data_IF_094541577454
#
_entry.id   IF_094541577454
#
_cell.length_a   1.000
_cell.length_b   1.000
_cell.length_c   1.000
_cell.angle_alpha   90.00
_cell.angle_beta   90.00
_cell.angle_gamma   90.00
#
_symmetry.space_group_name_H-M   'P 1'
#
loop_
_entity.id
_entity.type
_entity.pdbx_description
1 polymer ?
#
# COMPACT_ATOMS: atom_id res chain seq x y z
N UNK A 1 -10.65 15.15 -6.59
CA UNK A 1 -10.19 13.43 -6.50
C UNK A 1 -8.50 13.08 -6.13
N UNK A 2 -8.17 13.27 -4.88
CA UNK A 2 -6.65 13.06 -4.83
C UNK A 2 -5.39 12.45 -5.74
N UNK A 3 -5.04 12.27 -6.87
CA UNK A 3 -4.00 11.35 -7.20
C UNK A 3 -3.64 10.14 -6.21
N UNK A 4 -3.55 10.47 -5.08
CA UNK A 4 -2.65 9.86 -3.74
C UNK A 4 -3.64 8.44 -3.71
N UNK A 5 -4.78 8.70 -3.80
CA UNK A 5 -6.38 7.61 -3.15
C UNK A 5 -6.11 6.92 -4.79
N UNK A 6 -6.05 7.29 -5.70
CA UNK A 6 -6.19 6.09 -6.85
C UNK A 6 -4.83 5.26 -6.70
N UNK A 7 -3.73 5.82 -6.48
CA UNK A 7 -2.13 5.43 -6.39
C UNK A 7 -2.45 4.15 -5.62
N UNK A 8 -2.53 4.50 -4.33
CA UNK A 8 -3.10 3.61 -3.16
C UNK A 8 -4.01 1.94 -3.39
N UNK A 9 -5.16 2.68 -4.22
CA UNK A 9 -6.12 1.63 -4.63
C UNK A 9 -5.22 1.05 -5.87
N UNK A 10 -5.01 1.27 -6.88
CA UNK A 10 -4.52 0.92 -7.71
C UNK A 10 -3.15 -0.21 -7.63
N UNK A 11 -2.24 0.15 -6.34
CA UNK A 11 -1.31 -0.67 -5.99
C UNK A 11 -1.85 -2.32 -5.11
N UNK A 12 -3.32 -1.59 -4.43
CA UNK A 12 -3.98 -2.88 -3.68
C UNK A 12 -4.25 -4.43 -4.81
N UNK A 13 -4.78 -3.45 -5.80
CA UNK A 13 -5.41 -3.88 -6.85
C UNK A 13 -3.98 -5.16 -7.29
N UNK A 14 -3.07 -4.61 -7.36
CA UNK A 14 -2.00 -4.99 -8.38
C UNK A 14 -1.49 -5.95 -7.28
N UNK A 15 -1.07 -6.05 -6.27
CA UNK A 15 -0.56 -7.03 -5.45
C UNK A 15 -1.81 -7.91 -5.05
N UNK A 16 -3.39 -7.97 -5.11
CA UNK A 16 -4.06 -9.14 -4.63
C UNK A 16 -4.29 -10.05 -6.00
N UNK A 17 -4.00 -9.17 -7.43
CA UNK A 17 -4.19 -9.47 -8.41
C UNK A 17 -2.24 -10.73 -8.23
N UNK A 18 -1.40 -10.33 -8.56
CA UNK A 18 -0.02 -11.18 -7.99
C UNK A 18 -0.54 -12.11 -7.55
N UNK A 19 -0.63 -12.01 -6.15
CA UNK A 19 -1.32 -12.78 -5.24
C UNK A 19 -2.24 -14.05 -5.90
N UNK A 20 -3.13 -14.00 -6.70
CA UNK A 20 -3.93 -14.56 -7.09
C UNK A 20 -3.73 -14.97 -7.95
N UNK A 21 -2.72 -14.71 -9.28
CA UNK A 21 -1.59 -15.48 -9.93
C UNK A 21 -0.75 -16.33 -9.52
N UNK A 22 0.03 -15.75 -8.91
CA UNK A 22 1.12 -16.59 -7.87
C UNK A 22 0.39 -18.08 -7.74
N UNK A 23 -0.66 -17.69 -6.81
CA UNK A 23 -1.35 -19.14 -6.43
C UNK A 23 -2.01 -20.01 -7.16
N UNK A 24 -2.77 -19.05 -8.59
CA UNK A 24 -3.32 -20.42 -9.89
C UNK A 24 -2.04 -20.91 -10.79
N UNK A 25 -0.86 -20.18 -10.83
CA UNK A 25 -0.04 -20.79 -11.55
C UNK A 25 1.02 -21.41 -10.56
N UNK A 26 1.08 -21.71 -9.32
CA UNK A 26 1.98 -22.36 -8.45
C UNK A 26 3.14 -21.61 -8.35
N UNK A 27 3.39 -20.48 -9.11
CA UNK A 27 4.52 -19.34 -8.56
C UNK A 27 4.65 -18.75 -7.35
N UNK A 28 5.47 -19.31 -6.59
CA UNK A 28 5.80 -18.62 -4.93
C UNK A 28 6.55 -17.31 -5.23
N UNK A 29 7.25 -17.06 -5.86
CA UNK A 29 7.87 -15.63 -6.09
C UNK A 29 6.97 -14.80 -6.21
N UNK A 30 5.78 -15.20 -7.12
CA UNK A 30 4.55 -13.95 -7.54
C UNK A 30 3.75 -13.83 -6.22
N UNK A 31 3.29 -14.79 -5.52
CA UNK A 31 2.63 -15.01 -4.49
C UNK A 31 3.19 -14.21 -3.64
N UNK A 32 4.47 -14.63 -3.10
CA UNK A 32 5.28 -13.70 -2.21
C UNK A 32 5.91 -12.24 -2.23
N UNK A 33 6.14 -11.80 -3.71
CA UNK A 33 5.75 -10.03 -4.34
C UNK A 33 4.44 -9.58 -4.17
N UNK A 34 3.54 -10.84 -4.06
CA UNK A 34 1.80 -9.74 -4.03
C UNK A 34 1.66 -9.43 -2.60
N UNK A 35 1.94 -10.30 -1.59
CA UNK A 35 2.11 -10.55 -0.05
C UNK A 35 2.65 -9.50 0.52
N UNK A 36 4.34 -9.28 -0.24
CA UNK A 36 5.14 -8.21 0.26
C UNK A 36 4.28 -6.74 -0.15
N UNK A 37 4.14 -6.46 -1.37
CA UNK A 37 4.02 -4.97 -1.48
C UNK A 37 2.45 -4.84 -1.38
N UNK A 38 1.35 -5.66 -0.45
CA UNK A 38 0.88 -5.60 0.33
C UNK A 38 0.92 -4.92 1.98
N UNK A 39 1.55 -5.81 2.08
CA UNK A 39 2.10 -5.64 3.76
C UNK A 39 3.37 -4.33 3.75
N UNK A 40 3.90 -3.86 2.85
CA UNK A 40 5.18 -2.85 2.60
C UNK A 40 4.02 -1.77 1.95
N UNK A 41 2.78 -1.99 1.40
CA UNK A 41 1.96 -0.66 1.14
C UNK A 41 1.05 -0.54 2.56
N UNK A 42 0.77 -1.05 3.46
CA UNK A 42 0.07 -0.99 4.86
C UNK A 42 0.87 -0.20 5.14
N UNK A 43 2.05 -0.77 5.78
CA UNK A 43 3.40 -0.25 6.49
C UNK A 43 3.53 1.47 6.19
N UNK A 44 3.55 1.50 5.01
CA UNK A 44 3.73 2.95 4.49
C UNK A 44 2.72 3.75 4.28
N UNK A 45 1.05 3.31 4.27
CA UNK A 45 -0.03 4.06 4.65
C UNK A 45 0.02 4.32 6.12
N UNK A 46 0.16 3.57 6.72
CA UNK A 46 0.65 3.83 8.42
C UNK A 46 1.60 4.68 8.93
N UNK A 47 2.67 4.65 8.34
CA UNK A 47 3.80 5.55 8.61
C UNK A 47 3.50 7.28 8.17
N UNK A 48 2.95 6.99 6.93
CA UNK A 48 1.90 8.51 5.99
C UNK A 48 0.89 9.12 6.85
N UNK A 49 -0.03 8.09 7.70
CA UNK A 49 -1.28 8.83 8.49
C UNK A 49 -0.40 9.42 9.80
N UNK A 50 0.44 8.74 10.60
CA UNK A 50 1.67 9.39 11.56
C UNK A 50 2.13 10.47 11.01
N UNK A 51 2.59 10.27 9.99
CA UNK A 51 3.34 12.01 9.46
C UNK A 51 2.89 13.00 9.06
N UNK A 52 1.25 12.63 8.05
CA UNK A 52 0.34 13.63 8.09
C UNK A 52 -0.13 14.13 9.28
N UNK A 53 -0.47 13.14 10.19
CA UNK A 53 -1.13 13.91 11.84
C UNK A 53 -0.02 14.57 12.41
N UNK A 54 1.16 14.64 12.39
CA UNK A 54 1.92 14.92 13.07
C UNK A 54 2.48 16.35 12.20
N UNK A 55 2.55 16.44 10.65
CA UNK A 55 2.18 17.73 10.14
C UNK A 55 1.55 18.38 10.67
N UNK A 56 0.06 17.94 10.68
CA UNK A 56 -1.28 18.88 10.84
C UNK A 56 -1.30 19.45 11.97
N UNK A 57 -0.44 18.49 13.16
CA UNK A 57 -0.19 19.10 14.72
C UNK A 57 0.69 20.21 14.45
N UNK A 58 1.83 20.48 13.55
CA UNK A 58 2.60 20.96 13.97
C UNK A 58 1.76 22.41 13.02
N UNK A 59 1.42 22.65 11.54
CA UNK A 59 0.83 23.48 10.73
C UNK A 59 -0.36 24.26 11.81
N UNK A 60 -1.45 23.66 12.25
CA UNK A 60 -2.36 23.86 13.37
C UNK A 60 -1.53 24.92 14.77
N UNK A 61 -0.22 24.77 14.86
CA UNK A 61 0.34 25.41 16.11
C UNK A 61 1.07 26.66 15.68
N UNK A 62 1.14 26.91 14.30
CA UNK A 62 1.67 28.38 13.60
C UNK A 62 0.59 29.29 12.68
#
# INVERSE_FOLDING_TARGET
MDKNRIDGAAKQVKGSVKEAIGRVTGDKSTELEGAAEKNVGKVQRKAGEVADNVRDAVKSTK
#
